data_IF_386018756346
#
_entry.id   IF_386018756346
#
_cell.length_a   1.000
_cell.length_b   1.000
_cell.length_c   1.000
_cell.angle_alpha   90.00
_cell.angle_beta   90.00
_cell.angle_gamma   90.00
#
_symmetry.space_group_name_H-M   'P 1'
#
loop_
_entity.id
_entity.type
_entity.pdbx_description
1 polymer ?
#
# COMPACT_ATOMS: atom_id res chain seq x y z
N UNK A 1 18.23 3.77 12.68
CA UNK A 1 18.14 4.59 11.49
C UNK A 1 17.19 3.78 10.06
N UNK A 2 16.21 3.83 9.63
CA UNK A 2 15.59 2.90 8.47
C UNK A 2 15.53 3.81 7.51
N UNK A 3 16.18 4.35 6.58
CA UNK A 3 16.24 5.09 5.55
C UNK A 3 15.71 4.36 4.27
N UNK A 4 14.25 4.73 4.59
CA UNK A 4 13.20 4.42 3.03
C UNK A 4 13.81 5.41 1.92
N UNK A 5 14.46 4.51 0.75
CA UNK A 5 13.84 5.06 -0.51
C UNK A 5 13.41 5.59 -1.01
N UNK A 6 11.92 4.85 -0.88
CA UNK A 6 11.19 5.72 -1.35
C UNK A 6 10.30 6.38 -0.52
N UNK A 7 9.40 7.23 -1.29
CA UNK A 7 8.40 8.20 -0.32
C UNK A 7 6.86 7.77 -1.01
N UNK A 8 5.90 7.74 -0.07
CA UNK A 8 4.41 8.10 -0.68
C UNK A 8 3.76 8.98 -0.74
N UNK A 9 3.11 8.92 -1.71
CA UNK A 9 2.12 10.27 -2.09
C UNK A 9 0.99 9.42 -2.23
N UNK A 10 0.08 9.81 -1.53
CA UNK A 10 -1.36 9.17 -1.31
C UNK A 10 -2.45 9.67 -2.05
N UNK A 11 -3.17 9.05 -3.06
CA UNK A 11 -4.14 9.69 -3.43
C UNK A 11 -5.56 9.68 -2.42
N UNK A 12 -6.53 10.65 -2.91
CA UNK A 12 -7.80 11.08 -1.95
C UNK A 12 -8.84 9.80 -1.88
N UNK A 13 -8.77 8.90 -2.67
CA UNK A 13 -9.45 7.58 -2.97
C UNK A 13 -9.13 6.87 -1.63
N UNK A 14 -7.97 6.76 -1.87
CA UNK A 14 -6.82 5.94 -0.76
C UNK A 14 -7.34 6.53 0.69
N UNK A 15 -6.77 7.51 0.89
CA UNK A 15 -7.11 8.14 2.14
C UNK A 15 -8.68 8.55 2.49
N UNK A 16 -9.63 8.65 1.49
CA UNK A 16 -11.23 8.41 2.23
C UNK A 16 -11.53 6.75 2.51
N UNK A 17 -10.96 5.83 1.56
CA UNK A 17 -11.09 4.15 2.12
C UNK A 17 -10.21 3.73 3.42
N UNK A 18 -9.19 4.33 3.45
CA UNK A 18 -8.29 4.17 4.35
C UNK A 18 -9.25 4.66 6.14
N UNK A 19 -9.85 5.81 5.84
CA UNK A 19 -11.03 6.52 7.33
C UNK A 19 -11.48 5.61 7.56
N UNK A 20 -12.40 4.46 6.66
CA UNK A 20 -13.24 3.99 6.90
C UNK A 20 -13.01 2.63 7.35
N UNK A 21 -11.66 1.86 7.53
CA UNK A 21 -11.39 0.87 7.77
C UNK A 21 -11.09 0.97 9.62
N UNK A 22 -11.56 -0.77 10.10
CA UNK A 22 -11.14 -0.51 11.65
C UNK A 22 -9.84 -0.41 12.24
N UNK A 23 -9.55 -0.08 12.80
CA UNK A 23 -8.49 0.80 13.59
C UNK A 23 -7.18 -0.55 13.57
N UNK A 24 -7.59 -1.50 14.24
CA UNK A 24 -6.55 -2.68 13.71
C UNK A 24 -6.06 -3.07 12.04
N UNK A 25 -7.03 -2.77 11.16
CA UNK A 25 -6.95 -3.30 9.79
C UNK A 25 -5.73 -1.53 9.12
N UNK A 26 -6.11 -0.56 9.78
CA UNK A 26 -5.64 1.24 9.69
C UNK A 26 -4.02 0.37 9.56
N UNK A 27 -3.58 -0.23 10.74
CA UNK A 27 -2.46 -0.53 11.76
C UNK A 27 -1.59 -1.50 10.69
N UNK A 28 -2.25 -2.55 10.51
CA UNK A 28 -1.87 -3.21 9.71
C UNK A 28 -1.30 -2.51 8.25
N UNK A 29 -2.40 -1.93 7.37
CA UNK A 29 -2.08 -0.73 6.52
C UNK A 29 -0.63 0.31 6.52
N UNK A 30 -0.70 0.72 7.50
CA UNK A 30 0.72 1.48 7.69
C UNK A 30 1.68 0.88 8.01
N UNK A 31 2.06 -0.36 9.01
CA UNK A 31 2.38 -1.47 8.62
C UNK A 31 3.30 -1.75 7.22
N UNK A 32 2.31 -2.01 6.38
CA UNK A 32 2.28 -2.64 5.09
C UNK A 32 3.20 -1.48 4.15
N UNK A 33 2.87 -0.29 4.42
CA UNK A 33 3.24 0.79 3.76
C UNK A 33 4.66 0.93 4.30
N UNK A 34 5.10 0.64 4.97
CA UNK A 34 6.11 0.86 5.55
C UNK A 34 7.68 -0.15 4.52
N UNK A 35 6.86 -1.50 4.57
CA UNK A 35 7.49 -2.44 3.77
C UNK A 35 7.10 -2.10 1.99
N UNK A 36 6.46 -1.48 1.46
CA UNK A 36 6.34 -0.79 0.52
C UNK A 36 6.99 -0.01 0.09
N UNK A 37 7.85 0.98 0.96
CA UNK A 37 8.75 1.83 1.37
C UNK A 37 9.76 1.63 0.95
N UNK A 38 10.53 0.31 1.44
CA UNK A 38 11.37 -0.84 1.53
C UNK A 38 11.38 -1.09 0.27
N UNK A 39 10.46 -1.79 -0.63
CA UNK A 39 10.63 -1.92 -1.91
C UNK A 39 9.51 -2.54 -2.70
N UNK A 40 8.91 -1.13 -3.23
CA UNK A 40 7.45 -1.04 -4.46
C UNK A 40 7.55 -2.11 -4.75
N UNK A 41 8.35 -3.05 -5.38
CA UNK A 41 7.74 -3.99 -6.40
C UNK A 41 7.88 -5.17 -5.73
N UNK A 42 7.60 -5.58 -4.77
CA UNK A 42 7.88 -6.95 -4.48
C UNK A 42 6.15 -7.87 -4.42
N UNK A 43 5.66 -6.79 -4.31
CA UNK A 43 4.18 -7.44 -4.60
C UNK A 43 3.57 -7.42 -5.72
N UNK A 44 2.37 -8.12 -6.39
CA UNK A 44 2.33 -8.88 -7.28
C UNK A 44 2.23 -7.70 -8.79
N UNK A 45 3.07 -7.41 -9.67
CA UNK A 45 2.71 -6.71 -10.59
C UNK A 45 1.32 -7.07 -11.08
N UNK A 46 0.41 -5.89 -11.67
CA UNK A 46 -0.62 -6.05 -12.47
C UNK A 46 -0.67 -5.43 -13.99
N UNK A 47 -1.47 -6.36 -14.72
CA UNK A 47 -1.64 -6.41 -16.14
C UNK A 47 -3.00 -5.94 -16.67
N UNK A 48 -2.93 -5.56 -17.77
CA UNK A 48 -4.19 -5.38 -18.54
C UNK A 48 -4.00 -3.40 -18.24
N UNK A 49 -5.82 -2.78 -17.84
CA UNK A 49 -5.80 -2.03 -17.75
C UNK A 49 -4.95 -1.14 -16.43
N UNK A 50 -4.71 -2.10 -15.75
CA UNK A 50 -3.44 -1.78 -14.26
C UNK A 50 -1.91 -2.16 -14.41
N UNK A 51 -1.42 -2.20 -15.94
CA UNK A 51 -0.01 -2.38 -16.04
C UNK A 51 0.31 -1.23 -15.61
N UNK A 52 1.26 -1.50 -15.04
CA UNK A 52 2.59 -0.58 -14.28
C UNK A 52 2.25 -0.17 -12.76
N UNK A 53 1.30 -0.87 -12.77
CA UNK A 53 0.78 -1.24 -10.39
C UNK A 53 1.20 -2.10 -10.23
N UNK A 54 1.78 -2.01 -8.90
CA UNK A 54 1.73 -3.65 -8.05
C UNK A 54 0.76 -3.78 -7.07
N UNK A 55 0.45 -4.96 -6.86
CA UNK A 55 -0.83 -5.07 -5.79
C UNK A 55 -0.07 -5.83 -4.69
N UNK A 56 -0.29 -5.21 -3.16
CA UNK A 56 -0.03 -5.62 -2.35
C UNK A 56 -1.08 -6.58 -1.25
N UNK A 57 -0.74 -7.00 -0.35
CA UNK A 57 -2.06 -7.76 0.36
C UNK A 57 -1.48 -7.65 1.64
N UNK A 58 -3.19 -7.27 2.27
CA UNK A 58 -2.56 -7.03 3.64
C UNK A 58 -4.44 -7.04 4.45
N UNK A 59 -4.01 -8.96 4.99
CA UNK A 59 -5.20 -9.49 5.49
C UNK A 59 -6.62 -9.45 4.10
N UNK A 60 -7.60 -9.21 4.73
CA UNK A 60 -8.46 -9.12 3.64
C UNK A 60 -8.06 -7.77 2.68
N UNK A 61 -8.16 -7.09 2.84
CA UNK A 61 -7.85 -6.39 1.65
C UNK A 61 -6.07 -5.62 0.13
N UNK A 62 -6.34 -4.96 -0.40
CA UNK A 62 -5.27 -4.79 -0.94
C UNK A 62 -4.69 -3.35 -1.14
N UNK A 63 -3.23 -3.29 -1.37
CA UNK A 63 -3.07 -1.86 -1.73
C UNK A 63 -2.38 -1.82 -2.98
N UNK A 64 -3.20 -0.97 -4.09
CA UNK A 64 -2.54 -0.95 -4.91
C UNK A 64 -1.32 0.48 -5.46
#
# INVERSE_FOLDING_TARGET
>A
MIFWLYRAAFTRSFLRELKKLPDDVKTQVLEAINDILANPFSGVKLRGELEGYWRWRVGKYRII
#
